data_IF_431379762578
#
_entry.id   IF_431379762578
#
_cell.length_a   1.000
_cell.length_b   1.000
_cell.length_c   1.000
_cell.angle_alpha   90.00
_cell.angle_beta   90.00
_cell.angle_gamma   90.00
#
_symmetry.space_group_name_H-M   'P 1'
#
loop_
_entity.id
_entity.type
_entity.pdbx_description
1 polymer ?
#
# COMPACT_ATOMS: atom_id res chain seq x y z
N UNK A 1 -18.56 15.91 -18.05
CA UNK A 1 -18.32 14.58 -16.91
C UNK A 1 -17.27 14.08 -17.37
N UNK A 2 -16.15 14.92 -17.61
CA UNK A 2 -14.97 13.59 -18.23
C UNK A 2 -14.70 12.35 -16.68
N UNK A 3 -14.86 10.81 -17.26
CA UNK A 3 -14.61 10.11 -16.18
C UNK A 3 -12.83 10.22 -15.72
N UNK A 4 -13.03 10.19 -14.83
CA UNK A 4 -11.65 10.26 -13.80
C UNK A 4 -10.78 8.51 -14.47
N UNK A 5 -9.34 9.23 -15.56
CA UNK A 5 -8.46 8.27 -16.00
C UNK A 5 -7.84 7.54 -15.21
N UNK A 6 -8.51 6.23 -14.16
CA UNK A 6 -7.62 5.67 -13.08
C UNK A 6 -6.80 4.35 -13.79
N UNK A 7 -5.75 4.22 -13.36
CA UNK A 7 -4.52 3.39 -13.76
C UNK A 7 -4.19 2.03 -12.41
N UNK A 8 -3.69 1.42 -12.83
CA UNK A 8 -2.97 0.88 -11.40
C UNK A 8 -1.09 0.81 -11.79
N UNK A 9 -0.54 1.12 -10.69
CA UNK A 9 1.19 0.39 -11.02
C UNK A 9 1.49 0.29 -10.00
N UNK A 10 3.40 -0.42 -10.29
CA UNK A 10 4.05 -0.80 -9.16
C UNK A 10 3.19 -2.35 -8.59
N UNK A 11 2.73 -2.96 -8.64
CA UNK A 11 2.26 -4.32 -8.15
C UNK A 11 3.17 -5.28 -7.27
N UNK A 12 3.23 -5.11 -5.81
CA UNK A 12 3.91 -6.46 -5.55
C UNK A 12 2.86 -6.82 -4.64
N UNK A 13 3.73 -8.66 -4.74
CA UNK A 13 2.69 -9.44 -3.79
C UNK A 13 3.52 -10.05 -2.72
N UNK A 14 2.88 -10.29 -2.06
CA UNK A 14 3.62 -10.66 -0.80
C UNK A 14 2.24 -11.90 -0.43
N UNK A 15 2.90 -12.79 0.41
CA UNK A 15 2.22 -14.02 0.89
C UNK A 15 2.47 -14.09 2.72
N UNK A 16 0.98 -14.38 3.20
CA UNK A 16 0.79 -14.85 4.24
C UNK A 16 0.60 -16.22 4.78
N UNK A 17 1.35 -16.71 5.16
CA UNK A 17 1.13 -18.17 5.93
C UNK A 17 0.05 -18.14 7.11
N UNK A 18 -1.45 -18.43 6.96
CA UNK A 18 -2.48 -18.62 7.81
C UNK A 18 -2.15 -19.56 9.16
N UNK A 19 -2.59 -21.04 8.21
CA UNK A 19 -1.66 -21.80 8.36
C UNK A 19 -1.55 -23.28 8.43
N UNK A 20 -1.31 -24.78 8.38
CA UNK A 20 -0.46 -25.48 8.18
C UNK A 20 -1.55 -25.53 6.14
N UNK A 21 -0.59 -25.58 5.38
CA UNK A 21 -0.70 -25.80 3.72
C UNK A 21 -1.92 -24.26 3.57
N UNK A 22 -2.08 -23.10 4.19
CA UNK A 22 -2.92 -22.31 3.95
C UNK A 22 -2.37 -20.82 3.61
N UNK A 23 -2.39 -20.37 2.29
CA UNK A 23 -1.49 -19.00 2.30
C UNK A 23 -2.53 -17.87 1.79
N UNK A 24 -2.24 -16.91 2.14
CA UNK A 24 -2.99 -16.20 1.50
C UNK A 24 -1.98 -14.90 0.96
N UNK A 25 -2.58 -14.78 -0.76
CA UNK A 25 -1.53 -13.80 -1.44
C UNK A 25 -2.43 -12.14 -1.32
N UNK A 26 -1.43 -11.39 -1.00
CA UNK A 26 -1.47 -9.64 -1.32
C UNK A 26 -0.94 -9.37 -2.26
N UNK A 27 -1.95 -8.43 -3.26
CA UNK A 27 -1.21 -6.92 -4.37
C UNK A 27 -1.46 -6.29 -3.51
N UNK A 28 -0.12 -5.21 -3.11
CA UNK A 28 -0.13 -4.12 -2.89
C UNK A 28 0.00 -3.31 -4.21
N UNK A 29 -0.72 -2.34 -4.58
CA UNK A 29 0.22 -1.56 -5.94
C UNK A 29 -0.58 0.02 -5.51
N UNK A 30 0.17 0.42 -6.43
CA UNK A 30 -0.66 2.51 -6.48
C UNK A 30 -1.62 2.22 -7.61
N UNK A 31 -3.08 3.05 -7.13
CA UNK A 31 -3.99 3.73 -7.88
C UNK A 31 -3.47 5.16 -8.54
N UNK A 32 -2.98 5.27 -9.85
CA UNK A 32 -2.89 6.59 -9.97
C UNK A 32 -4.38 6.89 -10.58
N UNK A 33 -5.16 7.97 -9.89
CA UNK A 33 -6.21 8.73 -10.68
C UNK A 33 -6.02 10.30 -11.32
N UNK A 34 -6.18 10.25 -12.22
CA UNK A 34 -5.98 11.68 -13.09
C UNK A 34 -7.46 12.68 -12.72
N UNK A 35 -7.03 13.56 -12.10
CA UNK A 35 -8.51 14.40 -11.37
C UNK A 35 -8.58 15.26 -12.61
N UNK A 36 -8.17 15.98 -13.53
CA UNK A 36 -7.98 16.59 -14.60
C UNK A 36 -6.85 17.86 -14.25
N UNK A 37 -7.15 19.31 -14.21
CA UNK A 37 -6.02 20.41 -14.15
C UNK A 37 -4.91 20.34 -13.14
N UNK A 38 -5.38 19.45 -12.20
CA UNK A 38 -3.98 19.23 -10.76
C UNK A 38 -3.62 18.02 -10.96
N UNK A 39 -2.29 18.34 -10.58
CA UNK A 39 -1.57 16.67 -10.48
C UNK A 39 -1.83 14.94 -10.04
N UNK A 40 -1.22 14.04 -10.74
CA UNK A 40 -2.39 13.14 -10.55
C UNK A 40 -2.24 12.63 -8.86
N UNK A 41 -3.21 11.98 -8.56
CA UNK A 41 -3.78 11.43 -7.13
C UNK A 41 -2.82 10.12 -6.80
N UNK A 42 -1.94 9.89 -6.42
CA UNK A 42 -1.89 8.86 -5.85
C UNK A 42 -2.44 7.69 -4.26
N UNK A 43 -2.60 6.75 -4.70
CA UNK A 43 -3.56 6.09 -3.47
C UNK A 43 -2.71 4.84 -3.59
N UNK A 44 -2.37 4.27 -2.24
CA UNK A 44 -2.31 2.86 -1.70
C UNK A 44 -3.48 1.71 -1.71
N UNK A 45 -3.61 0.85 -2.49
CA UNK A 45 -4.45 -0.07 -2.76
C UNK A 45 -4.31 -1.74 -2.41
N UNK A 46 -5.30 -2.55 -2.06
CA UNK A 46 -4.38 -3.91 -2.01
C UNK A 46 -5.52 -4.90 -2.58
N UNK A 47 -5.55 -6.13 -3.02
CA UNK A 47 -6.42 -6.98 -3.12
C UNK A 47 -5.93 -8.51 -2.59
N UNK A 48 -6.19 -9.13 -2.56
CA UNK A 48 -5.99 -10.97 -2.13
C UNK A 48 -6.51 -11.66 -3.17
N UNK A 49 -6.16 -12.96 -2.69
CA UNK A 49 -6.37 -14.02 -3.62
C UNK A 49 -5.54 -15.44 -3.02
N UNK A 50 -6.62 -16.53 -2.97
CA UNK A 50 -5.81 -17.46 -2.62
C UNK A 50 -4.44 -18.89 -3.57
N UNK A 51 -4.76 -18.21 -4.80
CA UNK A 51 -4.41 -18.45 -6.13
C UNK A 51 -3.93 -17.56 -6.44
N UNK A 52 -2.31 -16.80 -6.61
CA UNK A 52 -2.02 -15.99 -7.39
C UNK A 52 -1.80 -15.84 -8.97
N UNK A 53 -1.89 -16.74 -9.38
CA UNK A 53 -1.63 -17.25 -10.81
C UNK A 53 -2.91 -17.31 -11.67
N UNK A 54 -4.31 -17.19 -10.56
CA UNK A 54 -5.90 -17.26 -11.19
C UNK A 54 -6.24 -15.79 -11.16
N UNK A 55 -6.30 -15.47 -12.84
CA UNK A 55 -6.36 -13.34 -13.17
C UNK A 55 -7.59 -12.99 -12.65
N UNK A 56 -8.57 -14.11 -12.43
CA UNK A 56 -10.03 -14.07 -12.44
C UNK A 56 -10.17 -13.97 -11.00
N UNK A 57 -9.67 -14.57 -9.99
CA UNK A 57 -9.97 -14.48 -8.44
C UNK A 57 -9.09 -13.20 -7.16
N UNK A 58 -8.86 -12.28 -7.91
CA UNK A 58 -8.02 -11.24 -7.07
C UNK A 58 -9.39 -10.38 -6.42
N UNK A 59 -9.46 -10.67 -5.42
CA UNK A 59 -10.88 -9.90 -4.52
C UNK A 59 -9.81 -8.54 -4.31
N UNK A 60 -10.47 -7.47 -4.66
CA UNK A 60 -9.74 -5.79 -4.89
C UNK A 60 -10.44 -5.10 -2.92
N UNK A 61 -9.76 -4.52 -2.34
CA UNK A 61 -10.27 -4.40 -1.19
C UNK A 61 -10.25 -2.75 -1.76
N UNK A 62 -11.02 -2.07 -1.54
CA UNK A 62 -11.68 -0.78 -2.25
C UNK A 62 -11.76 0.43 -1.10
N UNK A 63 -10.62 -0.74 0.46
CA UNK A 63 -10.92 0.63 1.76
C UNK A 63 -9.61 1.71 1.94
N UNK A 64 -9.53 2.65 1.34
CA UNK A 64 -8.12 3.70 1.78
C UNK A 64 -7.92 3.52 2.99
N UNK A 65 -6.51 3.04 3.17
CA UNK A 65 -5.79 2.99 4.02
C UNK A 65 -6.19 4.22 4.89
N UNK A 66 -6.36 4.07 6.39
CA UNK A 66 -6.38 5.61 7.18
C UNK A 66 -4.87 5.71 7.63
N UNK A 67 -4.81 6.52 7.61
CA UNK A 67 -2.66 7.27 7.99
C UNK A 67 -2.09 7.71 6.84
N UNK A 68 -2.49 6.88 5.68
CA UNK A 68 -2.14 7.39 4.30
C UNK A 68 -2.52 8.75 3.46
N UNK A 69 -1.53 9.67 3.67
CA UNK A 69 -2.01 10.46 2.20
C UNK A 69 -2.29 10.28 0.67
N UNK A 70 -3.48 10.73 0.78
CA UNK A 70 -4.28 9.52 -0.41
C UNK A 70 -3.98 10.51 -1.59
N UNK A 71 -2.75 11.67 -1.69
CA UNK A 71 -2.84 12.18 -3.22
C UNK A 71 -1.13 12.19 -3.66
N UNK A 72 -0.48 11.34 -2.58
CA UNK A 72 0.80 11.47 -2.73
C UNK A 72 1.81 10.21 -2.37
N UNK A 73 1.10 9.03 -2.45
CA UNK A 73 1.59 7.66 -1.55
C UNK A 73 1.74 6.81 -2.65
N UNK A 74 2.81 6.44 -2.96
CA UNK A 74 3.34 5.46 -3.78
C UNK A 74 3.73 4.17 -3.53
N UNK A 75 4.36 3.38 -4.64
CA UNK A 75 5.67 2.19 -4.52
C UNK A 75 5.41 1.18 -3.00
N UNK A 76 3.91 0.82 -2.71
CA UNK A 76 3.86 0.25 -1.77
C UNK A 76 4.93 -1.22 -1.71
N UNK A 77 5.30 -1.55 -0.47
CA UNK A 77 5.78 -2.48 -0.09
C UNK A 77 5.55 -3.23 1.39
N UNK A 78 4.52 -4.54 1.26
CA UNK A 78 4.84 -5.78 2.47
C UNK A 78 5.29 -6.21 2.95
N UNK A 79 5.76 -6.50 4.34
CA UNK A 79 6.40 -7.50 5.26
C UNK A 79 5.35 -8.07 6.52
N UNK A 80 4.87 -9.25 6.20
CA UNK A 80 4.35 -9.82 7.21
C UNK A 80 5.32 -10.52 8.11
N UNK A 81 4.95 -9.80 9.14
CA UNK A 81 6.19 -10.99 10.47
C UNK A 81 5.14 -11.75 11.34
N UNK A 82 4.68 -12.47 11.69
CA UNK A 82 4.19 -13.50 12.51
C UNK A 82 5.30 -13.99 13.35
N UNK A 83 5.45 -13.31 14.66
CA UNK A 83 6.26 -14.25 15.75
C UNK A 83 5.43 -15.32 15.95
N UNK A 84 6.81 -16.16 16.58
CA UNK A 84 6.99 -17.63 17.68
C UNK A 84 5.87 -17.23 18.38
N UNK A 85 5.47 -16.48 18.99
CA UNK A 85 4.47 -16.52 20.04
C UNK A 85 2.81 -16.51 19.82
N UNK A 86 2.59 -16.17 18.71
CA UNK A 86 1.41 -16.05 17.98
C UNK A 86 1.02 -14.38 17.38
N UNK A 87 1.65 -13.94 18.08
CA UNK A 87 1.66 -12.07 17.51
C UNK A 87 2.32 -11.98 16.40
N UNK A 88 1.40 -11.54 15.21
CA UNK A 88 1.48 -10.76 14.14
C UNK A 88 1.49 -9.47 14.67
N UNK A 89 3.00 -9.25 14.04
CA UNK A 89 2.84 -7.53 13.39
C UNK A 89 3.57 -7.46 12.03
N UNK A 90 2.75 -6.79 11.25
CA UNK A 90 2.67 -6.27 9.35
C UNK A 90 3.55 -5.07 9.51
N UNK A 91 3.99 -5.01 8.18
CA UNK A 91 4.59 -3.86 8.05
C UNK A 91 4.16 -3.41 6.75
N UNK A 92 3.56 -2.15 6.39
CA UNK A 92 3.85 -1.55 5.20
C UNK A 92 4.64 -0.42 4.64
N UNK A 93 4.94 -0.87 3.97
CA UNK A 93 6.41 0.71 3.68
C UNK A 93 5.78 1.67 2.71
N UNK A 94 5.86 2.58 2.28
CA UNK A 94 5.76 2.93 0.83
C UNK A 94 6.38 4.57 0.97
N UNK A 95 6.81 5.14 -0.39
CA UNK A 95 6.79 6.22 -0.84
C UNK A 95 6.12 7.35 -0.73
N UNK A 96 6.40 8.36 0.43
CA UNK A 96 5.35 10.01 0.54
C UNK A 96 6.12 11.00 -0.26
N UNK A 97 5.12 12.10 -0.65
CA UNK A 97 5.67 13.13 -1.25
C UNK A 97 4.71 14.18 -0.33
N UNK A 98 5.37 14.97 0.47
CA UNK A 98 4.34 16.04 1.10
C UNK A 98 4.58 17.00 0.44
N UNK A 99 3.76 18.65 0.40
CA UNK A 99 3.18 19.54 -0.27
C UNK A 99 4.30 20.44 -0.07
N UNK A 100 5.20 20.08 0.61
CA UNK A 100 6.81 20.56 0.45
C UNK A 100 7.55 20.03 -0.64
N UNK A 101 7.21 18.97 -1.50
CA UNK A 101 7.88 17.82 -2.48
C UNK A 101 9.30 17.20 -1.54
N UNK A 102 8.75 17.31 -0.43
CA UNK A 102 9.90 16.32 0.33
C UNK A 102 9.24 14.92 0.01
N UNK A 103 10.33 14.45 -0.22
CA UNK A 103 9.97 12.77 -0.33
C UNK A 103 10.44 11.71 0.59
N UNK A 104 9.78 10.80 1.20
CA UNK A 104 9.96 10.25 2.61
C UNK A 104 9.79 8.75 2.14
N UNK A 105 10.23 7.98 2.30
CA UNK A 105 10.01 6.30 3.02
C UNK A 105 9.12 6.62 4.60
N UNK A 106 7.80 5.54 4.25
CA UNK A 106 7.35 5.85 5.61
C UNK A 106 6.57 4.62 5.96
N UNK A 107 5.98 3.84 7.07
CA UNK A 107 5.40 2.70 6.92
C UNK A 107 4.13 3.40 8.48
N UNK A 108 3.63 1.98 7.94
CA UNK A 108 2.19 1.57 8.79
C UNK A 108 2.74 0.33 9.59
N UNK A 109 2.11 -0.02 10.67
CA UNK A 109 2.23 -1.39 11.13
C UNK A 109 0.62 -1.61 11.70
N UNK A 110 0.40 -3.24 11.36
CA UNK A 110 -1.03 -3.66 12.20
C UNK A 110 -0.50 -5.23 12.68
N UNK A 111 -1.85 -5.58 13.53
CA UNK A 111 -1.65 -6.89 13.68
C UNK A 111 -2.76 -7.65 12.90
N UNK A 112 -3.77 -7.28 11.45
CA UNK A 112 -4.90 -7.56 10.95
C UNK A 112 -4.17 -6.97 9.29
N UNK A 113 -4.14 -8.08 8.62
CA UNK A 113 -3.66 -8.21 7.05
C UNK A 113 -4.26 -7.40 6.47
N UNK A 114 -6.03 -7.66 6.72
CA UNK A 114 -6.46 -6.70 6.11
C UNK A 114 -7.11 -5.81 6.62
N UNK A 115 -6.75 -4.80 7.71
CA UNK A 115 -6.71 -3.48 8.50
C UNK A 115 -5.72 -2.85 8.55
N UNK A 116 -5.19 -1.98 7.98
CA UNK A 116 -4.23 -1.13 8.02
C UNK A 116 -4.28 -0.02 9.25
N UNK A 117 -4.11 0.27 10.24
CA UNK A 117 -4.66 1.79 11.05
C UNK A 117 -3.33 1.96 11.97
N UNK A 118 -3.25 2.77 12.15
CA UNK A 118 -2.46 3.54 12.80
C UNK A 118 -1.54 4.58 12.42
N UNK A 119 -0.54 5.47 13.34
CA UNK A 119 -0.28 6.36 12.81
C UNK A 119 1.09 5.99 11.87
N UNK A 120 1.66 7.29 11.51
CA UNK A 120 2.25 6.74 9.84
C UNK A 120 3.99 6.89 10.58
N UNK A 121 4.51 6.15 10.69
CA UNK A 121 6.10 6.48 10.66
C UNK A 121 7.32 6.93 9.78
N UNK A 122 8.17 7.84 9.76
CA UNK A 122 9.12 7.92 8.41
C UNK A 122 10.36 7.26 9.15
N UNK A 123 10.44 6.32 7.97
CA UNK A 123 11.84 5.34 8.30
C UNK A 123 12.92 6.50 7.51
N UNK A 124 12.81 7.13 6.22
CA UNK A 124 13.91 8.07 6.20
C UNK A 124 13.38 9.18 4.95
N UNK A 125 13.81 10.50 4.98
CA UNK A 125 13.58 11.60 4.33
C UNK A 125 14.44 11.99 3.26
N UNK A 126 14.01 12.92 2.45
CA UNK A 126 14.94 14.03 1.52
C UNK A 126 14.28 14.50 1.36
N UNK A 127 14.88 15.83 2.04
CA UNK A 127 14.59 17.12 1.93
C UNK A 127 14.97 17.21 -0.08
N UNK A 128 14.32 18.08 -0.82
CA UNK A 128 14.40 18.55 -2.08
C UNK A 128 15.15 19.76 -1.88
N UNK A 129 17.11 19.79 -1.95
CA UNK A 129 17.62 20.55 -1.68
C UNK A 129 17.46 21.96 -3.59
N UNK A 130 16.55 21.78 -4.07
CA UNK A 130 16.91 23.46 -4.78
C UNK A 130 17.49 24.17 -4.12
N UNK A 131 18.59 24.45 -4.88
CA UNK A 131 19.44 25.71 -4.81
C UNK A 131 19.09 26.56 -5.71
#
# INVERSE_FOLDING_TARGET
MGSDLCWIQDPRVAYLEEEEDHMTYFMFYDVICYGGHTSNQHQIAFATNLNPLNQTSWNQSFKTIPGIDSMNSQNPAVLFRTAKNGLSQHYLFYGAINVAGTRSIEYLTSNDSYEWQGDKEVLMSERNNTK
#
